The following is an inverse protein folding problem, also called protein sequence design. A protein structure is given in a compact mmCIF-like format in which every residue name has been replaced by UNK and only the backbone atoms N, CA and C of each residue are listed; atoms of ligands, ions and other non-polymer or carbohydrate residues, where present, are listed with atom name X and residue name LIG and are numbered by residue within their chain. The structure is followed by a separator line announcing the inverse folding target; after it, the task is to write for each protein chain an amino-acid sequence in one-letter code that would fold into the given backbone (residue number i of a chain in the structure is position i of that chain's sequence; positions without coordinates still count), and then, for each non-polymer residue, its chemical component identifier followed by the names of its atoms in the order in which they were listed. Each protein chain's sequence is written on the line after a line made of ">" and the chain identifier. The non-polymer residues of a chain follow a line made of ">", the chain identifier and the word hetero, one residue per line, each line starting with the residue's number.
data_IF_910432571540
#
_entry.id   IF_910432571540
#
_cell.length_a   1.000
_cell.length_b   1.000
_cell.length_c   1.000
_cell.angle_alpha   90.00
_cell.angle_beta   90.00
_cell.angle_gamma   90.00
#
_symmetry.space_group_name_H-M   'P 1'
#
loop_
_entity.id
_entity.type
_entity.pdbx_description
1 polymer ?
#
# COMPACT_ATOMS: atom_id res chain seq x y z
N UNK A 1 -3.11 2.56 13.23
CA UNK A 1 -2.87 3.32 11.93
C UNK A 1 -3.14 4.56 12.66
N UNK A 2 -2.03 5.74 13.00
CA UNK A 2 -2.39 7.08 13.79
C UNK A 2 -1.95 7.64 12.88
N UNK A 3 -2.99 7.97 12.02
CA UNK A 3 -2.33 9.47 11.14
C UNK A 3 -3.26 10.45 11.86
N UNK A 4 -3.02 11.11 12.72
CA UNK A 4 -3.61 12.16 13.65
C UNK A 4 -4.14 13.34 12.58
N UNK A 5 -5.27 14.15 12.35
CA UNK A 5 -6.35 14.75 11.91
C UNK A 5 -5.41 16.02 11.61
N UNK A 6 -4.53 16.36 12.40
CA UNK A 6 -3.32 16.96 12.47
C UNK A 6 -2.87 16.95 10.67
N UNK A 7 -2.40 15.80 10.68
CA UNK A 7 -1.31 15.14 9.42
C UNK A 7 -2.11 15.06 8.50
N UNK A 8 -3.16 14.48 8.50
CA UNK A 8 -4.31 15.04 7.30
C UNK A 8 -4.31 15.78 6.90
N UNK A 9 -4.58 17.58 7.48
CA UNK A 9 -4.66 18.54 7.17
C UNK A 9 -3.28 19.22 6.40
N UNK A 10 -2.19 18.30 6.91
CA UNK A 10 -0.98 18.87 6.31
C UNK A 10 -0.66 18.52 5.23
N UNK A 11 -1.14 17.07 4.48
CA UNK A 11 -0.96 16.68 3.45
C UNK A 11 -1.51 17.72 2.39
N UNK A 12 -2.99 17.49 2.80
CA UNK A 12 -4.31 18.46 2.20
C UNK A 12 -3.60 19.94 1.51
N UNK A 13 -3.39 20.31 2.61
CA UNK A 13 -2.72 21.83 2.33
C UNK A 13 -1.77 21.90 1.37
N UNK A 14 -0.81 20.89 1.47
CA UNK A 14 0.37 20.61 0.20
C UNK A 14 -0.02 20.45 -0.86
N UNK A 15 -1.61 20.05 -1.38
CA UNK A 15 -2.10 19.92 -2.31
C UNK A 15 -2.37 18.41 -3.19
N UNK A 16 -1.62 17.42 -1.90
CA UNK A 16 -2.07 16.08 -1.71
C UNK A 16 -3.32 15.08 -1.76
N UNK A 17 -3.33 14.33 -2.54
CA UNK A 17 -4.51 13.44 -3.15
C UNK A 17 -4.41 12.02 -1.55
N UNK A 18 -5.12 12.39 -0.61
CA UNK A 18 -5.45 11.44 0.43
C UNK A 18 -6.13 10.63 -0.10
N UNK A 19 -5.84 9.03 -0.39
CA UNK A 19 -6.49 7.90 -0.89
C UNK A 19 -6.71 7.29 0.45
N UNK A 20 -8.00 7.11 0.92
CA UNK A 20 -8.34 5.83 1.62
C UNK A 20 -8.44 4.38 0.81
N UNK A 21 -7.87 3.65 1.66
CA UNK A 21 -7.51 2.21 0.84
C UNK A 21 -9.20 1.21 1.49
N UNK A 22 -10.07 0.35 0.86
CA UNK A 22 -10.63 -0.25 1.51
C UNK A 22 -10.40 -1.04 2.32
N UNK A 23 -11.46 -1.91 3.10
CA UNK A 23 -11.31 -3.03 4.17
C UNK A 23 -10.12 -4.06 3.46
N UNK A 24 -9.50 -4.57 4.14
CA UNK A 24 -9.11 -5.83 3.67
C UNK A 24 -9.97 -7.01 3.60
N UNK A 25 -9.68 -7.99 2.77
CA UNK A 25 -10.60 -9.14 2.60
C UNK A 25 -10.25 -10.56 3.41
N UNK A 26 -8.47 -10.69 3.90
CA UNK A 26 -7.76 -11.42 4.63
C UNK A 26 -8.49 -11.94 5.74
N UNK A 27 -9.43 -13.22 5.63
CA UNK A 27 -9.91 -13.87 7.17
C UNK A 27 -9.59 -14.01 8.18
N UNK A 28 -10.44 -13.34 8.86
CA UNK A 28 -10.30 -13.29 10.56
C UNK A 28 -9.29 -14.69 11.29
N UNK A 29 -9.42 -15.52 10.93
CA UNK A 29 -8.92 -17.29 10.92
C UNK A 29 -7.43 -17.19 10.22
N UNK A 30 -7.27 -16.67 9.55
CA UNK A 30 -5.26 -16.65 8.98
C UNK A 30 -4.60 -16.07 10.83
N UNK A 31 -4.01 -16.88 10.44
CA UNK A 31 -2.39 -16.51 11.37
C UNK A 31 -2.02 -15.38 10.59
N UNK A 32 -2.02 -13.97 11.73
CA UNK A 32 -1.18 -12.56 11.62
C UNK A 32 -0.03 -12.92 12.61
N UNK A 33 1.09 -13.32 13.11
CA UNK A 33 1.78 -13.45 14.26
C UNK A 33 2.26 -11.45 14.67
N UNK A 34 2.73 -11.27 13.44
CA UNK A 34 3.24 -9.76 13.93
C UNK A 34 2.57 -8.49 13.67
N UNK A 35 1.14 -8.67 13.05
CA UNK A 35 1.08 -7.59 11.71
C UNK A 35 -0.51 -7.65 12.47
N UNK A 36 -0.98 -6.63 11.09
CA UNK A 36 -2.87 -7.24 11.16
C UNK A 36 -3.19 -7.17 10.01
N UNK A 37 -4.60 -7.41 9.84
CA UNK A 37 -5.00 -7.49 8.46
C UNK A 37 -5.00 -6.22 7.02
N UNK A 38 -4.39 -4.87 7.71
CA UNK A 38 -4.04 -4.03 7.08
C UNK A 38 -2.51 -4.35 6.36
N UNK A 39 -2.32 -5.21 6.00
CA UNK A 39 -0.61 -5.80 5.38
C UNK A 39 -1.29 -5.38 3.87
N UNK A 40 -2.63 -5.39 3.23
CA UNK A 40 -3.10 -4.94 2.20
C UNK A 40 -3.20 -3.69 1.59
N UNK A 41 -2.98 -2.98 2.18
CA UNK A 41 -2.09 -1.85 1.89
C UNK A 41 -0.33 -1.41 2.19
N UNK A 42 0.27 -2.45 2.07
CA UNK A 42 1.74 -2.39 2.38
C UNK A 42 1.68 -3.07 0.90
N UNK A 43 1.66 -2.09 0.14
CA UNK A 43 2.13 -2.19 -1.68
C UNK A 43 3.27 -1.94 -1.58
N UNK A 44 3.86 -2.34 -2.50
CA UNK A 44 5.48 -1.73 -3.48
C UNK A 44 4.95 -1.10 -5.19
N UNK A 45 5.63 0.04 -4.96
CA UNK A 45 5.04 0.96 -6.21
C UNK A 45 6.32 0.60 -7.08
N UNK A 46 5.88 -0.01 -8.02
CA UNK A 46 7.43 -0.24 -8.88
C UNK A 46 7.67 1.09 -9.79
N UNK A 47 6.47 1.82 -10.21
CA UNK A 47 6.91 3.40 -10.85
C UNK A 47 5.02 3.92 -10.48
N UNK A 48 4.83 5.47 -11.37
CA UNK A 48 3.91 5.95 -10.62
C UNK A 48 2.76 5.54 -10.92
N UNK A 49 2.72 4.21 -11.70
CA UNK A 49 1.45 3.83 -12.77
C UNK A 49 1.58 2.36 -12.23
N UNK A 50 2.48 1.36 -11.81
CA UNK A 50 2.43 0.25 -11.32
C UNK A 50 2.86 -0.02 -9.92
N UNK A 51 2.00 -0.63 -9.54
CA UNK A 51 1.79 -1.19 -8.35
C UNK A 51 1.96 -2.74 -8.09
N UNK A 52 2.64 -3.33 -6.80
CA UNK A 52 2.46 -4.74 -6.89
C UNK A 52 1.71 -5.06 -5.49
N UNK A 53 0.72 -5.63 -5.20
CA UNK A 53 -0.35 -6.06 -4.52
C UNK A 53 -0.82 -7.36 -4.05
N UNK A 54 -1.40 -7.57 -3.03
CA UNK A 54 -1.85 -9.04 -2.92
C UNK A 54 -3.06 -9.41 -3.45
N UNK A 55 -2.82 -10.64 -4.38
CA UNK A 55 -3.78 -11.42 -5.24
C UNK A 55 -5.41 -11.65 -4.69
N UNK A 56 -5.70 -11.65 -3.32
CA UNK A 56 -6.24 -12.15 -2.89
C UNK A 56 -7.40 -10.56 -2.58
N UNK A 57 -6.71 -9.61 -2.73
CA UNK A 57 -7.17 -7.50 -2.42
C UNK A 57 -7.73 -7.58 -3.13
N UNK A 58 -8.82 -8.00 -3.73
CA UNK A 58 -9.60 -7.44 -4.49
C UNK A 58 -10.16 -6.31 -4.76
N UNK A 59 -10.42 -5.57 -3.86
CA UNK A 59 -10.75 -4.36 -3.58
C UNK A 59 -9.71 -3.54 -3.63
N UNK A 60 -8.66 -3.83 -3.36
CA UNK A 60 -7.85 -2.91 -3.10
C UNK A 60 -7.20 -2.44 -4.64
N UNK A 61 -7.40 -3.56 -5.27
CA UNK A 61 -7.17 -3.75 -7.06
C UNK A 61 -7.85 -2.72 -8.03
N UNK A 62 -9.47 -2.63 -7.35
CA UNK A 62 -10.48 -2.14 -7.85
C UNK A 62 -9.97 -0.34 -7.80
N UNK A 63 -9.56 0.42 -6.20
CA UNK A 63 -8.90 1.42 -5.85
C UNK A 63 -7.99 1.99 -7.00
N UNK A 64 -7.10 0.93 -7.16
CA UNK A 64 -5.86 1.17 -7.88
C UNK A 64 -6.36 1.42 -9.56
N UNK A 65 -6.82 0.21 -9.96
CA UNK A 65 -7.37 0.25 -11.09
C UNK A 65 -8.14 1.79 -11.25
N UNK A 66 -9.11 2.21 -10.45
CA UNK A 66 -9.87 3.80 -10.80
C UNK A 66 -8.80 4.85 -10.53
N UNK A 67 -7.55 4.81 -10.16
CA UNK A 67 -6.95 5.75 -9.89
C UNK A 67 -6.32 5.43 -11.25
N UNK A 68 -5.85 4.90 -12.43
CA UNK A 68 -5.36 4.59 -13.33
C UNK A 68 -4.22 3.91 -12.99
N UNK A 69 -3.68 3.53 -11.99
CA UNK A 69 -2.33 2.48 -11.64
C UNK A 69 -2.76 1.29 -12.19
N UNK A 70 -1.77 0.59 -13.08
CA UNK A 70 -2.00 -0.67 -12.53
C UNK A 70 -1.52 -1.88 -11.80
N UNK A 71 -2.14 -2.39 -11.70
CA UNK A 71 -2.22 -3.95 -10.75
C UNK A 71 -0.84 -5.49 -11.02
N UNK A 72 -0.28 -5.48 -10.44
CA UNK A 72 0.58 -6.73 -10.06
C UNK A 72 0.15 -7.59 -9.30
N UNK A 73 -0.71 -8.33 -9.47
CA UNK A 73 -1.16 -9.26 -8.74
C UNK A 73 -0.09 -10.34 -8.05
N UNK A 74 0.00 -10.55 -6.52
CA UNK A 74 0.95 -11.55 -6.53
C UNK A 74 0.11 -12.50 -4.98
N UNK A 75 -0.03 -13.22 -5.41
CA UNK A 75 -0.36 -14.33 -3.18
C UNK A 75 0.79 -14.53 -2.63
N UNK A 76 1.26 -13.53 -1.48
CA UNK A 76 2.05 -13.81 -0.79
C UNK A 76 1.22 -14.45 0.96
N UNK A 77 0.25 -14.79 0.46
CA UNK A 77 -0.51 -14.67 1.76
C UNK A 77 0.26 -15.50 3.60
N UNK A 78 0.86 -16.51 3.07
CA UNK A 78 1.27 -17.13 4.28
C UNK A 78 2.49 -16.66 4.61
N UNK A 79 3.17 -15.42 3.55
CA UNK A 79 4.43 -14.65 3.89
C UNK A 79 3.76 -13.25 5.05
N UNK A 80 2.64 -13.36 4.56
CA UNK A 80 1.84 -12.42 5.85
C UNK A 80 1.36 -12.56 7.21
N UNK A 81 1.78 -14.03 7.36
CA UNK A 81 1.47 -14.51 8.71
C UNK A 81 2.92 -13.62 9.59
N UNK A 82 3.95 -13.77 8.79
CA UNK A 82 5.15 -13.24 8.92
C UNK A 82 5.63 -12.24 9.76
N UNK A 83 4.70 -11.26 9.26
CA UNK A 83 3.83 -9.58 9.59
C UNK A 83 4.76 -8.82 8.43
N UNK A 84 4.87 -8.99 7.63
CA UNK A 84 4.55 -8.26 6.20
C UNK A 84 4.46 -8.52 5.15
N UNK A 85 3.92 -7.28 4.48
CA UNK A 85 3.72 -7.27 3.11
C UNK A 85 4.70 -6.67 1.67
N UNK A 86 4.69 -6.50 0.76
CA UNK A 86 5.16 -6.44 0.01
C UNK A 86 6.63 -5.20 0.06
N UNK A 87 6.48 -4.15 0.57
CA UNK A 87 7.02 -3.44 1.52
C UNK A 87 8.01 -3.52 2.09
N UNK A 88 7.74 -4.71 3.15
CA UNK A 88 8.08 -5.11 4.12
C UNK A 88 9.23 -5.85 3.66
N UNK A 89 8.70 -6.84 2.83
CA UNK A 89 9.93 -8.05 1.83
C UNK A 89 10.76 -7.31 1.00
N UNK A 90 10.86 -6.52 0.60
CA UNK A 90 11.75 -5.34 -0.20
C UNK A 90 12.39 -4.26 0.46
N UNK A 91 13.27 -4.32 0.27
CA UNK A 91 14.17 -2.95 -0.32
C UNK A 91 15.02 -1.97 -1.83
N UNK A 92 14.20 -1.03 -1.73
CA UNK A 92 14.68 -0.34 -3.22
C UNK A 92 15.89 0.05 -3.22
N UNK A 93 16.78 -0.93 -3.69
CA UNK A 93 18.37 0.10 -3.28
C UNK A 93 18.62 1.24 -4.64
N UNK A 94 17.65 0.94 -5.73
CA UNK A 94 17.68 1.90 -7.10
C UNK A 94 16.39 2.37 -7.67
N UNK A 95 16.05 3.37 -7.57
CA UNK A 95 14.84 4.34 -8.58
C UNK A 95 15.29 5.19 -9.45
N UNK A 96 14.60 5.56 -10.43
CA UNK A 96 14.96 6.40 -11.82
C UNK A 96 14.54 7.70 -11.14
N UNK A 97 15.29 8.74 -10.84
CA UNK A 97 14.82 9.94 -10.87
C UNK A 97 16.11 11.14 -10.47
N UNK A 98 15.69 12.62 -9.72
CA UNK A 98 15.99 13.35 -9.49
C UNK A 98 15.87 13.34 -7.70
N UNK A 99 16.50 14.59 -7.29
CA UNK A 99 15.91 14.84 -5.59
C UNK A 99 15.00 16.23 -5.94
N UNK A 100 13.76 16.12 -5.47
CA UNK A 100 12.42 17.15 -6.18
C UNK A 100 12.02 16.93 -4.26
N UNK A 101 11.07 18.25 -4.21
CA UNK A 101 10.66 18.56 -3.15
C UNK A 101 9.01 18.51 -3.67
N UNK A 102 8.00 17.69 -2.91
CA UNK A 102 6.70 16.84 -3.31
C UNK A 102 5.65 17.75 -2.30
N UNK A 103 6.55 18.96 -1.47
CA UNK A 103 5.84 19.64 -0.36
C UNK A 103 6.12 21.24 -0.88
N UNK A 104 4.88 21.55 -0.86
CA UNK A 104 4.80 23.37 -1.41
C UNK A 104 3.80 23.77 -0.74
#
# INVERSE_FOLDING_TARGET
>A
SLISLLQVEMFEKAGWTVVKPPTPLIPDDHPLWMSSKWLSMNVLMLDPKRVMCDANEHTIHKMFENLGIKTIKVNIRHANSLGGGFHCWTTDVRRRGSLESYFH
#
